data_IF_709223090812
#
_entry.id   IF_709223090812
#
_cell.length_a   1.000
_cell.length_b   1.000
_cell.length_c   1.000
_cell.angle_alpha   90.00
_cell.angle_beta   90.00
_cell.angle_gamma   90.00
#
_symmetry.space_group_name_H-M   'P 1'
#
loop_
_entity.id
_entity.type
_entity.pdbx_description
1 polymer ?
#
# COMPACT_ATOMS: atom_id res chain seq x y z
N UNK A 1 37.86 -32.92 -37.46
CA UNK A 1 36.73 -32.26 -36.83
C UNK A 1 37.36 -30.88 -36.72
N UNK A 2 36.49 -29.95 -37.38
CA UNK A 2 36.47 -29.09 -36.75
C UNK A 2 35.38 -28.11 -35.64
N UNK A 3 36.03 -27.10 -35.72
CA UNK A 3 35.98 -26.58 -33.91
C UNK A 3 34.96 -25.84 -34.08
N UNK A 4 33.56 -26.03 -33.30
CA UNK A 4 32.00 -25.24 -32.90
C UNK A 4 32.55 -23.66 -32.75
N UNK A 5 32.93 -22.89 -33.32
CA UNK A 5 33.31 -21.10 -32.56
C UNK A 5 31.65 -21.42 -31.35
N UNK A 6 31.09 -20.75 -30.38
CA UNK A 6 30.44 -20.80 -29.77
C UNK A 6 29.63 -19.48 -29.78
N UNK A 7 28.50 -19.33 -30.26
CA UNK A 7 27.54 -18.14 -30.28
C UNK A 7 27.68 -17.40 -29.19
N UNK A 8 28.45 -16.03 -29.36
CA UNK A 8 28.74 -15.13 -27.99
C UNK A 8 26.88 -14.32 -27.75
N UNK A 9 26.85 -14.49 -26.34
CA UNK A 9 25.97 -14.03 -25.91
C UNK A 9 25.58 -12.58 -25.86
N UNK A 10 24.68 -11.97 -27.02
CA UNK A 10 24.58 -10.21 -26.50
C UNK A 10 24.24 -9.69 -25.37
N UNK A 11 25.45 -8.65 -25.20
CA UNK A 11 25.13 -8.32 -23.63
C UNK A 11 23.56 -7.85 -23.43
N UNK A 12 23.03 -7.31 -22.15
CA UNK A 12 21.93 -6.60 -21.99
C UNK A 12 21.82 -5.41 -22.16
N UNK A 13 22.83 -4.45 -22.84
CA UNK A 13 23.35 -3.49 -23.14
C UNK A 13 23.05 -3.11 -25.07
N UNK A 14 23.35 -4.55 -25.30
CA UNK A 14 23.41 -4.21 -27.09
C UNK A 14 22.02 -4.43 -27.30
N UNK A 15 20.89 -5.09 -26.26
CA UNK A 15 19.45 -5.68 -26.53
C UNK A 15 18.54 -4.21 -26.19
N UNK A 16 19.19 -3.36 -25.50
CA UNK A 16 18.42 -2.45 -25.14
C UNK A 16 18.82 -1.00 -26.20
N UNK A 17 19.66 -1.52 -26.92
CA UNK A 17 19.94 0.09 -27.98
C UNK A 17 19.29 -0.67 -29.46
N UNK A 18 19.19 -1.69 -29.68
CA UNK A 18 18.43 -2.22 -30.84
C UNK A 18 16.59 -2.54 -30.83
N UNK A 19 15.66 -0.95 -30.57
CA UNK A 19 14.93 -0.96 -31.09
C UNK A 19 14.18 0.20 -31.17
N UNK A 20 14.60 1.41 -31.49
CA UNK A 20 13.62 2.39 -32.49
C UNK A 20 12.56 1.85 -33.16
N UNK A 21 11.70 1.35 -32.20
CA UNK A 21 10.45 1.02 -33.08
C UNK A 21 9.37 1.99 -33.52
N UNK A 22 9.50 2.24 -34.85
CA UNK A 22 8.73 3.71 -35.28
C UNK A 22 7.53 4.05 -34.31
N UNK A 23 7.65 4.88 -33.92
CA UNK A 23 6.70 5.98 -32.98
C UNK A 23 5.10 5.99 -34.44
N UNK A 24 4.33 5.20 -33.48
CA UNK A 24 2.70 5.48 -34.41
C UNK A 24 2.88 6.67 -33.95
N UNK A 25 2.27 7.14 -35.70
CA UNK A 25 1.95 8.64 -35.59
C UNK A 25 0.56 8.81 -34.80
N UNK A 26 0.38 8.85 -33.65
CA UNK A 26 -0.98 9.57 -32.85
C UNK A 26 -1.15 10.50 -33.52
N UNK A 27 -2.47 11.03 -34.03
CA UNK A 27 -2.73 11.87 -34.52
C UNK A 27 -2.54 13.18 -33.88
N UNK A 28 -1.69 14.50 -33.69
CA UNK A 28 -1.89 15.27 -32.89
C UNK A 28 -3.56 15.79 -33.13
N UNK A 29 -4.09 15.52 -31.21
CA UNK A 29 -5.07 16.55 -30.87
C UNK A 29 -5.26 17.46 -31.56
N UNK A 30 -6.21 18.01 -32.39
CA UNK A 30 -6.39 19.20 -32.94
C UNK A 30 -6.77 20.40 -31.54
N UNK A 31 -6.31 21.14 -32.05
CA UNK A 31 -6.30 22.41 -30.85
C UNK A 31 -7.74 23.25 -30.68
N UNK A 32 -8.55 22.10 -30.92
CA UNK A 32 -9.45 22.52 -30.10
C UNK A 32 -9.89 21.82 -28.92
N UNK A 33 -9.12 22.74 -28.00
CA UNK A 33 -9.53 22.70 -26.96
C UNK A 33 -10.94 23.79 -26.63
N UNK A 34 -11.79 22.70 -26.72
CA UNK A 34 -13.14 23.57 -26.56
C UNK A 34 -13.35 24.13 -24.95
N UNK A 35 -12.27 22.99 -23.97
CA UNK A 35 -12.09 23.53 -22.59
C UNK A 35 -10.62 23.67 -22.01
N UNK A 36 -10.12 24.81 -21.54
CA UNK A 36 -9.25 25.03 -21.42
C UNK A 36 -8.30 24.02 -20.75
N UNK A 37 -7.67 23.33 -20.70
CA UNK A 37 -6.81 22.22 -20.04
C UNK A 37 -6.57 22.99 -18.91
N UNK A 38 -7.12 22.90 -17.72
CA UNK A 38 -6.44 23.34 -16.19
C UNK A 38 -5.27 21.97 -16.32
N UNK A 39 -4.79 23.03 -14.97
CA UNK A 39 -3.24 21.83 -14.35
C UNK A 39 -4.35 20.64 -13.83
N UNK A 40 -4.97 21.70 -12.73
CA UNK A 40 -6.44 20.68 -11.91
C UNK A 40 -6.81 19.28 -13.10
N UNK A 41 -7.32 19.55 -14.10
CA UNK A 41 -7.73 18.82 -14.98
C UNK A 41 -7.10 17.53 -15.51
N UNK A 42 -5.86 18.23 -15.91
CA UNK A 42 -4.54 17.06 -16.01
C UNK A 42 -4.54 16.34 -14.79
N UNK A 43 -4.33 16.81 -14.20
CA UNK A 43 -4.01 16.10 -12.80
C UNK A 43 -5.18 14.82 -12.07
N UNK A 44 -6.46 15.60 -12.10
CA UNK A 44 -7.49 14.59 -12.48
C UNK A 44 -7.53 13.29 -13.54
N UNK A 45 -7.38 13.92 -14.66
CA UNK A 45 -7.39 12.99 -15.68
C UNK A 45 -5.96 11.95 -15.38
N UNK A 46 -5.02 12.19 -14.83
CA UNK A 46 -3.68 11.31 -14.65
C UNK A 46 -4.02 10.40 -13.23
N UNK A 47 -4.89 11.32 -12.64
CA UNK A 47 -4.95 10.26 -11.50
C UNK A 47 -5.93 9.43 -11.70
N UNK A 48 -7.13 9.63 -12.45
CA UNK A 48 -8.02 8.03 -12.23
C UNK A 48 -7.46 7.12 -13.20
N UNK A 49 -6.69 7.53 -14.44
CA UNK A 49 -5.94 6.68 -15.58
C UNK A 49 -4.99 6.04 -14.63
N UNK A 50 -4.28 6.71 -13.69
CA UNK A 50 -3.57 5.87 -12.44
C UNK A 50 -3.82 4.97 -11.72
N UNK A 51 -5.36 5.29 -11.08
CA UNK A 51 -5.78 4.34 -10.28
C UNK A 51 -6.70 3.00 -10.84
N UNK A 52 -7.16 3.47 -12.41
CA UNK A 52 -8.15 2.40 -13.07
C UNK A 52 -6.82 1.23 -13.36
N UNK A 53 -6.18 1.52 -13.38
CA UNK A 53 -4.63 0.69 -14.08
C UNK A 53 -4.02 -0.46 -12.63
N UNK A 54 -4.20 0.74 -11.51
CA UNK A 54 -3.92 -0.59 -9.94
C UNK A 54 -5.13 -1.38 -10.07
N UNK A 55 -6.64 -0.46 -9.96
CA UNK A 55 -7.12 -1.76 -9.59
C UNK A 55 -7.79 -2.80 -10.64
N UNK A 56 -7.89 -3.04 -11.80
CA UNK A 56 -7.15 -3.93 -12.54
C UNK A 56 -6.34 -4.87 -12.34
N UNK A 57 -4.83 -4.07 -12.07
CA UNK A 57 -3.78 -5.52 -11.62
C UNK A 57 -4.16 -5.72 -10.22
N UNK A 58 -4.86 -5.63 -9.64
CA UNK A 58 -4.53 -6.26 -8.13
C UNK A 58 -5.32 -7.83 -8.21
N UNK A 59 -5.90 -7.93 -9.16
CA UNK A 59 -6.29 -9.73 -10.01
C UNK A 59 -5.21 -10.44 -9.88
N UNK A 60 -4.00 -10.61 -9.08
CA UNK A 60 -3.02 -11.52 -9.16
C UNK A 60 -3.45 -12.60 -9.97
N UNK A 61 -2.94 -13.14 -10.87
CA UNK A 61 -3.29 -14.55 -11.43
C UNK A 61 -2.08 -15.28 -10.77
N UNK A 62 -2.50 -16.03 -9.80
CA UNK A 62 -1.55 -16.90 -8.99
C UNK A 62 -0.43 -17.83 -10.00
N UNK A 63 0.46 -17.45 -10.01
CA UNK A 63 1.41 -18.27 -10.58
C UNK A 63 1.66 -19.44 -9.93
N UNK A 64 1.12 -20.64 -10.86
CA UNK A 64 0.99 -21.88 -10.74
C UNK A 64 2.50 -22.54 -10.44
N UNK A 65 2.87 -23.00 -9.93
CA UNK A 65 4.02 -24.29 -10.16
C UNK A 65 3.93 -24.75 -10.72
N UNK A 66 5.25 -25.19 -11.30
CA UNK A 66 5.60 -25.78 -12.72
C UNK A 66 5.11 -27.80 -12.01
N UNK A 67 4.44 -28.60 -12.72
CA UNK A 67 4.02 -29.60 -12.32
C UNK A 67 5.63 -30.57 -11.29
N UNK A 68 6.58 -30.36 -11.64
CA UNK A 68 7.61 -30.93 -11.49
C UNK A 68 7.75 -30.12 -10.13
N UNK A 69 7.36 -29.52 -9.80
CA UNK A 69 7.45 -28.82 -8.56
C UNK A 69 6.23 -28.41 -7.59
N UNK A 70 4.80 -28.88 -7.81
CA UNK A 70 3.99 -29.04 -6.68
C UNK A 70 4.44 -29.58 -5.88
N UNK A 71 4.12 -28.86 -4.04
CA UNK A 71 4.13 -30.06 -3.37
C UNK A 71 2.81 -31.18 -3.19
N UNK A 72 3.69 -32.16 -2.90
CA UNK A 72 2.56 -33.19 -2.90
C UNK A 72 2.00 -32.95 -1.72
N UNK A 73 0.58 -32.77 -1.49
CA UNK A 73 -0.13 -32.76 -0.01
C UNK A 73 -1.25 -34.30 0.03
N UNK A 74 -0.60 -35.40 -0.19
CA UNK A 74 -0.98 -36.40 0.47
C UNK A 74 -0.63 -36.84 1.75
N UNK A 75 -1.58 -37.83 2.43
CA UNK A 75 -1.24 -38.25 3.49
C UNK A 75 -0.08 -39.09 3.73
N UNK A 76 0.60 -39.73 3.04
CA UNK A 76 1.64 -40.31 2.37
C UNK A 76 3.17 -39.69 2.45
N UNK A 77 3.28 -38.73 1.90
CA UNK A 77 3.73 -37.78 1.77
C UNK A 77 3.90 -36.94 3.25
N UNK A 78 3.08 -36.96 4.35
CA UNK A 78 3.37 -36.36 5.19
C UNK A 78 3.98 -37.49 6.71
N UNK A 79 3.38 -38.93 5.77
CA UNK A 79 3.52 -40.14 6.73
C UNK A 79 5.28 -39.94 6.98
N UNK A 80 6.24 -40.10 5.35
CA UNK A 80 7.25 -39.72 4.89
C UNK A 80 8.18 -38.41 5.65
N UNK A 81 7.45 -37.58 5.62
CA UNK A 81 8.30 -36.52 6.68
C UNK A 81 8.03 -36.76 8.21
N UNK A 82 7.56 -37.56 8.83
CA UNK A 82 7.65 -38.01 10.08
C UNK A 82 8.92 -38.81 10.15
N UNK A 83 9.35 -39.63 9.42
CA UNK A 83 10.36 -40.64 9.71
C UNK A 83 11.60 -39.65 10.28
N UNK A 84 11.64 -38.81 9.08
CA UNK A 84 12.52 -37.57 9.78
C UNK A 84 12.93 -37.38 10.54
N UNK A 85 11.81 -37.56 11.71
CA UNK A 85 11.66 -36.50 13.02
C UNK A 85 12.16 -37.84 14.03
N UNK A 86 12.27 -39.47 14.04
CA UNK A 86 12.41 -40.00 15.15
C UNK A 86 13.93 -40.37 14.90
N UNK A 87 14.73 -39.94 14.27
CA UNK A 87 16.15 -40.14 14.38
C UNK A 87 17.02 -38.69 14.75
N UNK A 88 16.27 -38.07 15.78
CA UNK A 88 16.82 -36.28 16.45
C UNK A 88 15.88 -36.78 17.82
N UNK A 89 17.18 -36.97 18.34
CA UNK A 89 17.72 -37.13 20.12
C UNK A 89 16.98 -35.85 20.60
N UNK A 90 15.93 -35.36 21.79
CA UNK A 90 15.52 -34.88 22.36
C UNK A 90 16.13 -33.75 23.02
N UNK A 91 16.84 -32.75 22.09
CA UNK A 91 17.21 -31.46 23.04
C UNK A 91 16.66 -30.56 22.14
N UNK A 92 15.73 -30.02 22.89
CA UNK A 92 14.96 -28.44 22.56
C UNK A 92 15.77 -27.45 22.35
N UNK A 93 17.28 -27.63 21.08
CA UNK A 93 17.32 -26.65 20.42
C UNK A 93 16.89 -26.23 19.80
N UNK A 94 16.27 -25.15 19.91
CA UNK A 94 16.26 -24.12 18.43
C UNK A 94 17.32 -24.10 18.09
N UNK A 95 17.98 -24.35 17.08
CA UNK A 95 19.03 -24.20 16.24
C UNK A 95 18.66 -22.58 15.65
N UNK A 96 18.82 -21.46 16.20
CA UNK A 96 19.35 -20.06 16.08
C UNK A 96 20.29 -19.81 15.11
N UNK A 97 19.71 -20.57 13.90
CA UNK A 97 20.52 -20.65 12.81
C UNK A 97 20.46 -19.31 11.99
N UNK A 98 21.33 -18.20 12.05
CA UNK A 98 21.29 -17.60 11.13
C UNK A 98 20.68 -16.76 10.30
N UNK A 99 19.37 -16.23 10.66
CA UNK A 99 18.88 -15.17 10.43
C UNK A 99 18.80 -13.99 11.55
N UNK A 100 19.83 -12.96 11.64
CA UNK A 100 20.27 -11.80 12.60
C UNK A 100 19.37 -11.23 11.33
N UNK A 101 17.81 -10.71 11.92
CA UNK A 101 17.12 -9.60 10.71
C UNK A 101 17.65 -8.44 11.26
N UNK A 102 18.64 -7.86 10.27
CA UNK A 102 18.95 -6.39 10.66
C UNK A 102 17.84 -5.87 9.63
N UNK A 103 16.67 -4.88 10.51
CA UNK A 103 15.84 -4.44 10.01
C UNK A 103 16.30 -3.36 9.82
N UNK A 104 17.15 -3.40 8.42
CA UNK A 104 17.91 -1.84 7.79
C UNK A 104 16.29 -1.27 7.78
N UNK A 105 16.44 -0.33 8.32
CA UNK A 105 15.14 0.67 7.81
C UNK A 105 15.21 1.52 6.68
N UNK A 106 13.94 0.83 5.85
CA UNK A 106 14.18 1.76 4.55
C UNK A 106 15.06 3.39 4.45
N UNK A 107 15.83 3.52 3.75
CA UNK A 107 16.83 4.71 3.58
C UNK A 107 15.20 6.13 3.34
N UNK A 108 15.37 7.31 4.32
CA UNK A 108 14.19 8.49 4.09
C UNK A 108 14.49 8.81 2.85
N UNK A 109 13.40 8.91 2.15
CA UNK A 109 13.34 9.74 0.77
C UNK A 109 13.55 11.34 1.83
N UNK A 110 14.27 12.04 0.96
CA UNK A 110 13.63 13.48 0.87
C UNK A 110 12.47 14.37 1.24
N UNK A 111 12.40 15.17 2.24
CA UNK A 111 11.07 15.33 3.08
C UNK A 111 10.46 14.45 3.35
N UNK A 112 10.33 13.34 3.98
CA UNK A 112 9.55 12.39 4.64
C UNK A 112 9.65 12.62 6.12
N UNK A 113 10.53 13.07 6.35
CA UNK A 113 10.78 13.54 8.18
C UNK A 113 9.78 14.53 8.11
N UNK A 114 9.59 16.06 7.09
CA UNK A 114 8.84 17.12 7.40
C UNK A 114 7.56 16.72 6.93
N UNK A 115 7.18 15.31 6.21
CA UNK A 115 5.98 14.85 5.75
C UNK A 115 4.96 14.33 7.11
N UNK A 116 6.22 13.35 7.61
CA UNK A 116 6.10 12.79 8.72
C UNK A 116 5.48 13.91 10.45
N UNK A 117 6.24 15.03 10.51
CA UNK A 117 6.30 16.05 11.28
C UNK A 117 4.65 16.93 11.46
N UNK A 118 4.96 17.19 9.63
CA UNK A 118 3.67 17.57 9.28
C UNK A 118 2.20 17.34 9.87
N UNK A 119 2.34 15.77 9.29
CA UNK A 119 1.54 14.77 9.90
C UNK A 119 1.06 14.43 11.61
N UNK A 120 2.17 14.54 12.54
CA UNK A 120 2.25 14.56 13.27
C UNK A 120 1.93 15.48 14.20
N UNK A 121 2.06 16.87 13.82
CA UNK A 121 1.34 18.73 14.26
C UNK A 121 -0.11 18.12 13.81
N UNK A 122 -0.67 17.88 12.96
CA UNK A 122 -1.98 17.91 12.81
C UNK A 122 -2.76 16.61 13.49
N UNK A 123 -1.97 15.66 14.27
CA UNK A 123 -2.71 14.54 14.42
C UNK A 123 -2.59 14.55 16.41
N UNK A 124 -1.38 16.27 16.66
CA UNK A 124 -1.37 16.46 18.09
C UNK A 124 -2.75 17.73 17.88
N UNK A 125 -2.83 18.42 17.20
CA UNK A 125 -4.11 19.65 16.53
C UNK A 125 -5.17 18.84 17.10
N UNK A 126 -5.16 17.67 16.34
CA UNK A 126 -6.34 16.76 16.12
C UNK A 126 -6.90 15.97 17.80
N UNK A 127 -5.89 16.05 17.99
CA UNK A 127 -5.80 15.49 19.67
C UNK A 127 -6.05 16.14 20.51
N UNK A 128 -5.57 17.24 20.81
CA UNK A 128 -6.06 18.75 21.55
C UNK A 128 -7.02 18.58 21.50
N UNK A 129 -8.02 19.06 20.63
CA UNK A 129 -8.84 19.33 20.55
C UNK A 129 -9.93 18.41 21.01
N UNK A 130 -9.73 17.25 20.64
CA UNK A 130 -10.57 15.75 21.12
C UNK A 130 -10.66 15.97 22.63
N UNK A 131 -9.16 16.00 23.22
CA UNK A 131 -8.72 16.11 24.70
C UNK A 131 -9.42 17.29 25.36
N UNK A 132 -9.76 18.56 24.35
CA UNK A 132 -10.02 19.53 25.25
C UNK A 132 -11.95 19.43 25.08
N UNK A 133 -12.50 18.74 24.77
CA UNK A 133 -13.95 17.86 24.34
C UNK A 133 -13.99 17.24 25.15
N UNK A 134 -13.35 16.26 25.17
CA UNK A 134 -13.48 15.05 26.68
C UNK A 134 -13.28 16.01 28.26
N UNK A 135 -12.28 16.74 28.09
CA UNK A 135 -12.18 17.67 29.79
C UNK A 135 -13.04 18.16 30.05
N UNK A 136 -13.90 19.30 29.03
CA UNK A 136 -15.20 20.16 28.98
C UNK A 136 -16.50 18.79 28.99
N UNK A 137 -16.65 17.61 28.50
CA UNK A 137 -17.76 16.80 28.39
C UNK A 137 -17.42 16.02 30.43
N UNK A 138 -15.93 15.89 30.43
CA UNK A 138 -15.92 14.99 32.03
C UNK A 138 -16.08 16.13 32.71
N UNK A 139 -15.79 17.66 33.05
CA UNK A 139 -16.20 18.09 33.19
C UNK A 139 -18.16 18.96 33.99
N UNK A 140 -18.46 18.89 32.60
CA UNK A 140 -20.13 19.01 32.62
C UNK A 140 -20.75 17.81 33.06
N UNK A 141 -20.16 16.93 33.02
CA UNK A 141 -20.92 15.21 33.27
C UNK A 141 -20.79 15.41 34.87
N UNK A 142 -19.89 15.80 35.35
CA UNK A 142 -19.58 15.88 37.02
C UNK A 142 -20.72 17.63 37.64
N UNK A 143 -20.96 18.68 36.98
CA UNK A 143 -21.78 19.39 37.07
C UNK A 143 -22.91 19.72 36.97
N UNK A 144 -23.29 19.14 36.09
CA UNK A 144 -24.94 19.31 35.78
C UNK A 144 -25.59 17.76 35.79
N UNK A 145 -26.98 17.27 36.16
CA UNK A 145 -27.93 16.05 36.22
C UNK A 145 -28.20 16.14 34.48
N UNK A 146 -27.36 16.36 33.62
CA UNK A 146 -27.59 15.63 32.29
C UNK A 146 -27.75 14.33 31.87
N UNK A 147 -28.89 14.24 30.80
CA UNK A 147 -28.69 12.54 30.49
C UNK A 147 -27.76 12.42 30.04
N UNK A 148 -27.20 11.21 30.38
CA UNK A 148 -25.61 10.97 30.10
C UNK A 148 -25.30 10.21 28.30
N UNK A 149 -26.81 9.98 28.07
CA UNK A 149 -27.25 9.26 26.85
C UNK A 149 -27.13 10.47 25.78
N UNK A 150 -28.06 11.56 26.25
CA UNK A 150 -27.91 12.86 25.11
C UNK A 150 -26.97 13.48 25.18
N UNK A 151 -25.79 13.72 26.06
CA UNK A 151 -24.78 14.42 26.14
C UNK A 151 -23.32 13.19 24.84
N UNK A 152 -23.95 11.74 25.57
CA UNK A 152 -23.25 11.35 24.56
C UNK A 152 -23.08 11.55 23.27
N UNK A 153 -24.64 10.97 22.62
CA UNK A 153 -25.30 11.45 21.00
C UNK A 153 -24.96 13.34 20.58
N UNK A 154 -24.75 14.03 21.50
CA UNK A 154 -24.21 15.81 20.87
C UNK A 154 -22.78 14.98 20.86
N UNK A 155 -21.85 14.68 21.86
CA UNK A 155 -20.90 14.85 21.36
C UNK A 155 -20.37 13.78 20.07
N UNK A 156 -21.46 12.86 20.29
CA UNK A 156 -21.15 12.03 18.82
C UNK A 156 -21.17 12.30 17.24
N UNK A 157 -22.85 13.29 17.45
CA UNK A 157 -22.71 14.00 16.35
C UNK A 157 -21.70 14.90 16.21
N UNK A 158 -21.32 16.04 17.04
CA UNK A 158 -20.38 16.95 16.82
C UNK A 158 -18.71 16.28 16.35
N UNK A 159 -18.57 14.81 17.01
CA UNK A 159 -17.32 13.80 16.02
C UNK A 159 -17.62 14.33 14.35
N UNK A 160 -18.84 13.47 14.44
CA UNK A 160 -18.83 12.63 13.14
C UNK A 160 -19.32 13.83 12.07
N UNK A 161 -19.73 14.91 12.39
CA UNK A 161 -19.53 16.21 11.70
C UNK A 161 -18.68 16.63 11.57
N UNK A 162 -17.38 16.76 12.35
CA UNK A 162 -15.79 17.41 12.67
C UNK A 162 -14.83 16.69 12.17
N UNK A 163 -15.30 15.05 11.99
CA UNK A 163 -13.86 14.00 10.74
C UNK A 163 -14.61 13.37 9.76
N UNK A 164 -15.93 13.56 9.48
CA UNK A 164 -15.93 13.24 7.98
C UNK A 164 -16.04 13.90 7.38
N UNK A 165 -15.30 13.81 5.55
CA UNK A 165 -15.50 14.16 4.80
C UNK A 165 -16.67 14.69 4.07
N UNK A 166 -16.92 15.64 4.41
CA UNK A 166 -18.52 15.82 3.53
C UNK A 166 -18.10 16.06 1.88
N UNK A 167 -19.24 14.68 1.19
CA UNK A 167 -18.57 15.40 -0.09
C UNK A 167 -19.19 16.77 -1.13
N UNK A 168 -18.74 17.50 -1.38
CA UNK A 168 -19.21 18.74 -1.91
C UNK A 168 -20.39 18.80 -2.70
N UNK A 169 -21.18 17.79 -3.10
CA UNK A 169 -22.30 17.73 -3.33
C UNK A 169 -23.30 17.75 -2.21
N UNK A 170 -22.79 17.61 -1.05
CA UNK A 170 -23.80 17.79 0.23
C UNK A 170 -23.68 19.46 1.07
N UNK A 171 -22.67 20.14 0.58
CA UNK A 171 -22.07 21.58 1.10
C UNK A 171 -23.54 22.46 0.17
N UNK A 172 -25.21 22.08 0.29
CA UNK A 172 -25.80 23.27 -0.08
C UNK A 172 -25.23 24.82 0.67
N UNK A 173 -25.58 25.48 -0.35
CA UNK A 173 -25.37 27.14 -0.44
C UNK A 173 -25.84 27.96 1.06
#
# INVERSE_FOLDING_TARGET
MAPISGKKRTSARAKSSRAARPQATLPTPADDALFSSSKKDKRTIKHSAFVSKIERSSSKIQKRRRPNKKLVTNLESLADALSGLEQGDGNGELVVGQAKIQRKSLKSRPGAMKKKEKLEKLEKERFNMNLAQMATTSTASSATGSNPAADRWAALKKHVKNTAEIKPEFLQK
#
